data_IF_526647790908
#
_entry.id   IF_526647790908
#
_cell.length_a   1.000
_cell.length_b   1.000
_cell.length_c   1.000
_cell.angle_alpha   90.00
_cell.angle_beta   90.00
_cell.angle_gamma   90.00
#
_symmetry.space_group_name_H-M   'P 1'
#
loop_
_entity.id
_entity.type
_entity.pdbx_description
1 polymer ?
#
# COMPACT_ATOMS: atom_id res chain seq x y z
N UNK A 1 -15.29 21.43 8.62
CA UNK A 1 -14.97 22.28 7.02
C UNK A 1 -14.88 21.16 6.33
N UNK A 2 -15.40 20.90 5.19
CA UNK A 2 -15.59 20.13 3.96
C UNK A 2 -14.74 20.00 3.05
N UNK A 3 -13.42 20.06 3.17
CA UNK A 3 -12.54 19.81 2.45
C UNK A 3 -12.74 17.89 1.63
N UNK A 4 -13.54 18.58 0.48
CA UNK A 4 -13.46 16.77 -0.36
C UNK A 4 -11.99 16.91 -1.57
N UNK A 5 -11.25 16.20 -1.49
CA UNK A 5 -10.34 16.00 -2.48
C UNK A 5 -10.48 14.67 -3.09
N UNK A 6 -10.41 14.50 -4.46
CA UNK A 6 -10.40 13.19 -4.92
C UNK A 6 -9.10 12.38 -5.38
N UNK A 7 -8.67 11.45 -5.10
CA UNK A 7 -7.56 10.46 -5.68
C UNK A 7 -7.80 9.77 -6.85
N UNK A 8 -6.87 9.72 -7.79
CA UNK A 8 -7.16 9.19 -9.20
C UNK A 8 -5.94 8.63 -9.32
N UNK A 9 -5.82 7.49 -10.13
CA UNK A 9 -4.69 7.37 -10.60
C UNK A 9 -5.11 6.97 -12.24
N UNK A 10 -4.37 7.55 -12.77
CA UNK A 10 -4.11 7.61 -14.21
C UNK A 10 -4.53 5.69 -14.84
N UNK A 11 -5.42 5.88 -15.53
CA UNK A 11 -5.88 4.41 -16.22
C UNK A 11 -4.63 3.78 -17.31
N UNK A 12 -3.97 3.31 -16.76
CA UNK A 12 -2.39 2.81 -17.34
C UNK A 12 -2.39 1.53 -17.07
N UNK A 13 -2.17 0.91 -18.42
CA UNK A 13 -2.01 -1.35 -18.60
C UNK A 13 -1.26 -1.41 -16.68
N UNK A 14 -0.25 -0.35 -16.40
CA UNK A 14 0.02 -0.73 -15.01
C UNK A 14 -1.05 -0.19 -13.52
N UNK A 15 -2.34 -0.71 -13.84
CA UNK A 15 -2.96 -0.59 -12.90
C UNK A 15 -2.91 -1.54 -11.52
N UNK A 16 -2.14 -0.26 -10.73
CA UNK A 16 -1.60 -1.52 -9.37
C UNK A 16 -3.32 -1.11 -7.99
N UNK A 17 -3.76 -1.92 -7.95
CA UNK A 17 -4.82 -2.18 -7.03
C UNK A 17 -4.72 -1.15 -5.49
N UNK A 18 -5.76 -0.32 -5.36
CA UNK A 18 -5.52 0.62 -4.15
C UNK A 18 -5.26 0.58 -3.16
N UNK A 19 -5.79 -1.19 -2.52
CA UNK A 19 -4.79 -1.80 -1.08
C UNK A 19 -3.54 -1.57 -1.66
N UNK A 20 -3.01 -2.85 -2.39
CA UNK A 20 -1.72 -2.49 -2.70
C UNK A 20 -0.57 -1.37 -2.83
N UNK A 21 -1.21 -0.82 -3.39
CA UNK A 21 -0.44 0.90 -3.67
C UNK A 21 -0.65 1.38 -2.15
N UNK A 22 -1.35 1.71 -1.30
CA UNK A 22 -1.36 1.96 0.10
C UNK A 22 -1.05 1.38 1.00
N UNK A 23 -0.52 0.18 0.84
CA UNK A 23 0.19 -1.17 1.62
C UNK A 23 2.03 -0.57 1.17
N UNK A 24 2.36 -0.65 -0.24
CA UNK A 24 3.59 -0.45 -0.65
C UNK A 24 3.82 1.25 -0.27
N UNK A 25 2.81 2.04 -0.35
CA UNK A 25 3.23 3.56 0.58
C UNK A 25 3.80 3.59 1.75
N UNK A 26 2.90 2.86 2.85
CA UNK A 26 3.00 2.46 4.00
C UNK A 26 4.54 2.08 4.63
N UNK A 27 5.06 0.61 3.66
CA UNK A 27 6.15 0.35 3.53
C UNK A 27 7.52 0.79 3.36
N UNK A 28 7.71 1.68 2.21
CA UNK A 28 8.05 2.73 1.77
C UNK A 28 8.46 3.92 2.49
N UNK A 29 7.22 4.36 3.02
CA UNK A 29 7.53 5.34 4.23
C UNK A 29 7.78 4.99 5.62
N UNK A 30 8.09 3.76 5.61
CA UNK A 30 8.52 2.87 7.28
C UNK A 30 7.73 3.08 7.91
N UNK A 31 6.34 3.41 7.79
CA UNK A 31 5.05 3.13 8.53
C UNK A 31 4.49 1.56 8.41
N UNK A 32 4.01 1.54 9.22
CA UNK A 32 2.91 0.17 9.61
C UNK A 32 1.44 0.82 9.83
N UNK A 33 0.26 -0.50 9.81
CA UNK A 33 -0.89 -0.53 9.47
C UNK A 33 -1.36 0.69 10.22
N UNK A 34 -1.32 0.93 11.54
CA UNK A 34 -2.05 1.94 12.61
C UNK A 34 -1.98 3.00 12.35
N UNK A 35 -0.25 3.55 11.43
CA UNK A 35 -0.15 4.73 11.21
C UNK A 35 -0.98 4.78 9.86
N UNK A 36 -1.52 3.86 8.86
CA UNK A 36 -1.92 4.23 7.55
C UNK A 36 -3.56 4.19 8.00
N UNK A 37 -3.92 3.33 9.11
CA UNK A 37 -5.38 3.60 9.53
C UNK A 37 -5.72 4.53 10.03
N UNK A 38 -4.56 5.62 10.84
CA UNK A 38 -5.00 6.81 11.52
C UNK A 38 -5.04 7.97 10.11
N UNK A 39 -4.32 7.67 9.58
CA UNK A 39 -4.03 8.74 8.14
C UNK A 39 -5.55 8.62 7.90
N UNK A 40 -6.28 7.42 7.02
CA UNK A 40 -6.90 7.04 6.10
C UNK A 40 -8.66 7.64 7.19
N UNK A 41 -8.30 7.29 8.56
CA UNK A 41 -9.59 7.45 9.13
C UNK A 41 -9.74 9.32 9.16
N UNK A 42 -8.60 9.85 9.64
CA UNK A 42 -8.46 11.23 9.29
C UNK A 42 -9.01 11.98 8.42
N UNK A 43 -8.96 11.38 7.06
CA UNK A 43 -9.66 11.39 5.57
C UNK A 43 -10.63 10.96 5.08
N UNK A 44 -11.30 10.48 6.21
CA UNK A 44 -12.66 9.69 6.15
C UNK A 44 -12.67 8.46 4.47
N UNK A 45 -11.16 8.43 4.33
CA UNK A 45 -11.20 7.17 3.46
C UNK A 45 -11.25 6.16 4.43
N UNK A 46 -12.24 4.91 3.18
CA UNK A 46 -12.05 3.28 4.27
C UNK A 46 -10.98 2.82 3.78
N UNK A 47 -10.47 2.30 5.11
CA UNK A 47 -9.15 1.21 4.78
C UNK A 47 -9.30 0.11 5.27
N UNK A 48 -8.96 -0.64 4.54
CA UNK A 48 -8.71 -2.35 4.69
C UNK A 48 -8.18 -2.72 6.13
N UNK A 49 -8.84 -3.76 6.74
CA UNK A 49 -8.67 -4.77 7.49
C UNK A 49 -7.26 -4.71 7.98
N UNK A 50 -6.82 -4.86 9.12
CA UNK A 50 -5.18 -5.13 9.64
C UNK A 50 -4.97 -6.56 9.38
N UNK A 51 -6.16 -7.75 8.87
CA UNK A 51 -5.93 -8.97 8.71
C UNK A 51 -5.48 -8.62 6.76
N UNK A 52 -5.93 -7.93 6.11
CA UNK A 52 -6.23 -7.93 4.32
C UNK A 52 -4.47 -7.19 4.38
N UNK A 53 -4.39 -6.16 4.97
CA UNK A 53 -3.18 -5.14 5.31
C UNK A 53 -1.74 -6.47 5.65
N UNK A 54 -1.80 -7.21 6.46
CA UNK A 54 -1.00 -8.05 6.52
C UNK A 54 -0.63 -8.95 5.13
N UNK A 55 -1.42 -9.72 4.67
CA UNK A 55 -1.56 -10.40 3.64
C UNK A 55 -0.93 -9.45 2.30
N UNK A 56 -1.33 -8.73 1.92
CA UNK A 56 -0.92 -7.54 1.23
C UNK A 56 0.83 -7.32 1.47
N UNK A 57 1.69 -6.93 3.03
CA UNK A 57 2.42 -6.73 3.06
C UNK A 57 3.20 -7.88 3.34
N UNK A 58 2.76 -8.87 3.06
CA UNK A 58 3.53 -10.48 3.02
C UNK A 58 3.89 -10.74 1.36
N UNK A 59 2.77 -10.41 0.77
CA UNK A 59 2.83 -10.61 -0.70
C UNK A 59 4.02 -9.20 -1.41
N UNK A 60 3.54 -8.38 -0.89
CA UNK A 60 4.93 -7.20 -1.50
C UNK A 60 6.49 -7.72 -1.29
N UNK A 61 6.67 -8.09 0.53
CA UNK A 61 7.99 -8.23 0.79
C UNK A 61 8.05 -9.74 0.63
N UNK A 62 7.50 -10.93 -0.02
CA UNK A 62 8.52 -12.11 -0.70
C UNK A 62 8.52 -11.50 -2.18
N UNK A 63 8.04 -10.82 -2.60
CA UNK A 63 8.13 -10.37 -4.42
C UNK A 63 9.39 -9.37 -4.25
N UNK A 64 9.45 -9.04 -3.23
CA UNK A 64 10.81 -7.83 -3.12
C UNK A 64 12.08 -9.01 -2.39
N UNK A 65 11.97 -10.01 -1.67
CA UNK A 65 12.88 -10.92 -1.68
C UNK A 65 13.41 -11.85 -2.87
N UNK A 66 12.41 -12.15 -3.53
CA UNK A 66 12.70 -12.74 -4.61
C UNK A 66 13.51 -12.21 -5.54
N UNK A 67 12.95 -10.52 -5.87
CA UNK A 67 13.60 -10.16 -6.79
C UNK A 67 15.38 -9.69 -6.31
N UNK A 68 15.34 -9.42 -5.11
CA UNK A 68 16.86 -9.27 -4.48
C UNK A 68 17.67 -10.51 -4.61
N UNK A 69 16.59 -11.91 -4.20
CA UNK A 69 17.54 -13.17 -4.38
C UNK A 69 18.03 -13.27 -6.07
N UNK A 70 16.84 -12.90 -6.97
CA UNK A 70 17.55 -12.94 -8.61
C UNK A 70 18.88 -12.43 -8.78
N UNK A 71 18.52 -11.02 -8.59
CA UNK A 71 19.19 -10.38 -8.74
C UNK A 71 20.84 -10.34 -8.29
N UNK A 72 20.80 -11.32 -7.28
CA UNK A 72 22.30 -12.17 -6.64
C UNK A 72 22.47 -13.06 -7.30
N UNK A 73 21.91 -13.33 -8.65
CA UNK A 73 22.45 -14.48 -9.47
C UNK A 73 22.51 -14.27 -10.82
N UNK A 74 22.29 -12.75 -10.81
CA UNK A 74 21.97 -12.82 -12.79
C UNK A 74 23.16 -11.86 -12.91
#
# INVERSE_FOLDING_TARGET
CGLQGSFSSDNNENNVEVNTAGVCGAIANGSGYSQLFEFCTALDIPVMSEKIYLSYQNNVMNNAKDLATKSCFA
#
